data_IF_352804500600
#
_entry.id   IF_352804500600
#
_cell.length_a   1.000
_cell.length_b   1.000
_cell.length_c   1.000
_cell.angle_alpha   90.00
_cell.angle_beta   90.00
_cell.angle_gamma   90.00
#
_symmetry.space_group_name_H-M   'P 1'
#
loop_
_entity.id
_entity.type
_entity.pdbx_description
1 polymer ?
#
# COMPACT_ATOMS: atom_id res chain seq x y z
N UNK A 1 5.04 -19.91 -6.44
CA UNK A 1 3.95 -19.89 -5.56
C UNK A 1 2.62 -20.30 -6.52
N UNK A 2 1.86 -20.73 -5.86
CA UNK A 2 1.08 -21.67 -6.81
C UNK A 2 -0.60 -21.15 -5.66
N UNK A 3 -1.59 -20.50 -6.25
CA UNK A 3 -3.05 -20.34 -5.46
C UNK A 3 -4.31 -20.63 -6.34
N UNK A 4 -4.80 -21.58 -5.82
CA UNK A 4 -6.37 -21.92 -5.98
C UNK A 4 -7.67 -20.92 -5.82
N UNK A 5 -8.67 -20.17 -6.67
CA UNK A 5 -9.57 -19.89 -6.54
C UNK A 5 -10.67 -20.51 -7.18
N UNK A 6 -11.63 -21.09 -6.57
CA UNK A 6 -13.04 -21.36 -6.97
C UNK A 6 -14.02 -20.37 -6.96
N UNK A 7 -15.05 -20.35 -8.02
CA UNK A 7 -16.10 -19.96 -7.80
C UNK A 7 -17.31 -20.09 -8.37
N UNK A 8 -18.18 -20.76 -7.55
CA UNK A 8 -19.66 -21.05 -8.01
C UNK A 8 -20.14 -20.02 -8.95
N UNK A 9 -20.60 -20.05 -9.97
CA UNK A 9 -21.91 -19.18 -10.79
C UNK A 9 -23.22 -19.89 -10.14
N UNK A 10 -23.63 -18.88 -9.54
CA UNK A 10 -25.18 -18.70 -8.98
C UNK A 10 -26.14 -18.44 -10.09
N UNK A 11 -27.16 -17.88 -9.59
CA UNK A 11 -28.53 -18.25 -10.51
C UNK A 11 -28.93 -16.62 -11.13
N UNK A 12 -28.15 -15.64 -10.58
CA UNK A 12 -27.57 -14.38 -11.20
C UNK A 12 -26.86 -13.93 -12.38
N UNK A 13 -26.38 -15.36 -12.72
CA UNK A 13 -25.01 -15.44 -13.81
C UNK A 13 -26.11 -16.23 -14.89
N UNK A 14 -26.51 -15.35 -15.43
CA UNK A 14 -27.43 -16.21 -16.88
C UNK A 14 -26.83 -15.67 -17.50
N UNK A 15 -25.91 -16.87 -18.86
CA UNK A 15 -25.29 -16.69 -20.12
C UNK A 15 -24.27 -15.64 -19.99
N UNK A 16 -23.28 -15.71 -18.92
CA UNK A 16 -21.93 -14.59 -18.17
C UNK A 16 -21.15 -15.07 -19.35
N UNK A 17 -19.61 -14.73 -20.01
CA UNK A 17 -18.69 -15.12 -20.49
C UNK A 17 -17.82 -14.85 -19.44
N UNK A 18 -16.72 -15.79 -19.22
CA UNK A 18 -15.75 -16.03 -18.13
C UNK A 18 -15.10 -14.70 -17.83
N UNK A 19 -14.15 -14.08 -19.25
CA UNK A 19 -13.82 -12.73 -18.71
C UNK A 19 -14.48 -12.17 -18.24
N UNK A 20 -15.88 -11.66 -18.30
CA UNK A 20 -17.08 -10.39 -17.70
C UNK A 20 -17.20 -10.75 -16.52
N UNK A 21 -17.67 -12.07 -15.74
CA UNK A 21 -17.78 -12.95 -14.73
C UNK A 21 -16.31 -12.51 -13.80
N UNK A 22 -15.38 -12.89 -14.09
CA UNK A 22 -14.09 -12.23 -13.42
C UNK A 22 -13.67 -10.54 -13.31
N UNK A 23 -14.07 -10.31 -14.21
CA UNK A 23 -14.59 -8.66 -13.82
C UNK A 23 -15.49 -8.10 -12.68
N UNK A 24 -16.81 -8.46 -12.88
CA UNK A 24 -17.50 -8.56 -11.59
C UNK A 24 -16.81 -8.84 -10.75
N UNK A 25 -15.57 -9.85 -10.28
CA UNK A 25 -15.05 -10.22 -9.10
C UNK A 25 -14.00 -9.49 -9.20
N UNK A 26 -13.52 -8.23 -9.76
CA UNK A 26 -13.02 -7.14 -9.18
C UNK A 26 -11.75 -7.18 -10.01
N UNK A 27 -11.21 -8.82 -11.28
CA UNK A 27 -9.51 -9.03 -11.96
C UNK A 27 -10.03 -8.01 -12.72
N UNK A 28 -8.41 -7.53 -13.15
CA UNK A 28 -8.08 -6.36 -13.87
C UNK A 28 -8.03 -6.85 -15.42
N UNK A 29 -8.05 -5.94 -15.80
CA UNK A 29 -7.70 -6.37 -17.39
C UNK A 29 -6.84 -7.50 -18.02
N UNK A 30 -5.22 -6.97 -17.13
CA UNK A 30 -4.44 -7.30 -17.16
C UNK A 30 -3.81 -8.66 -16.16
N UNK A 31 -5.08 -8.69 -15.64
CA UNK A 31 -4.83 -10.29 -14.73
C UNK A 31 -5.58 -11.22 -15.54
N UNK A 32 -6.42 -10.69 -16.58
CA UNK A 32 -7.14 -11.79 -17.53
C UNK A 32 -5.84 -11.94 -18.80
N UNK A 33 -5.09 -11.10 -18.93
CA UNK A 33 -3.75 -11.40 -20.24
C UNK A 33 -2.95 -12.38 -19.41
N UNK A 34 -3.09 -12.33 -17.88
CA UNK A 34 -1.68 -13.53 -17.24
C UNK A 34 -2.51 -14.82 -17.21
N UNK A 35 -3.83 -14.60 -17.29
CA UNK A 35 -4.68 -15.97 -17.11
C UNK A 35 -4.44 -16.96 -18.30
N UNK A 36 -4.69 -16.03 -19.08
CA UNK A 36 -4.89 -16.36 -20.77
C UNK A 36 -3.19 -16.82 -21.17
N UNK A 37 -2.05 -16.80 -20.59
CA UNK A 37 -0.78 -17.38 -21.07
C UNK A 37 -0.84 -19.22 -20.63
N UNK A 38 -1.20 -19.76 -19.28
CA UNK A 38 -1.82 -20.51 -19.08
C UNK A 38 -3.25 -21.10 -19.68
N UNK A 39 -3.15 -21.87 -20.35
CA UNK A 39 -4.39 -22.40 -21.22
C UNK A 39 -4.94 -23.60 -19.40
N UNK A 40 -3.88 -24.24 -18.60
CA UNK A 40 -4.81 -24.58 -18.22
C UNK A 40 -5.03 -23.96 -16.51
N UNK A 41 -4.68 -22.69 -16.45
CA UNK A 41 -5.29 -21.77 -15.89
C UNK A 41 -6.84 -21.28 -15.19
N UNK A 42 -7.25 -21.53 -15.89
CA UNK A 42 -9.12 -21.40 -16.02
C UNK A 42 -9.64 -22.43 -16.03
N UNK A 43 -10.55 -23.21 -15.17
CA UNK A 43 -11.26 -24.16 -15.33
C UNK A 43 -12.77 -24.03 -15.85
N UNK A 44 -13.83 -24.74 -16.31
CA UNK A 44 -15.22 -25.01 -16.14
C UNK A 44 -15.64 -26.20 -15.78
N UNK A 45 -16.23 -26.32 -14.64
CA UNK A 45 -16.07 -27.94 -14.33
C UNK A 45 -15.01 -29.21 -14.40
N UNK A 46 -13.82 -28.35 -14.14
CA UNK A 46 -12.81 -29.22 -13.96
C UNK A 46 -12.19 -29.16 -15.44
N UNK A 47 -13.16 -28.78 -16.63
CA UNK A 47 -12.68 -28.53 -17.91
C UNK A 47 -11.90 -27.15 -18.46
N UNK A 48 -10.44 -27.37 -19.01
CA UNK A 48 -9.84 -26.24 -19.40
C UNK A 48 -10.84 -25.52 -20.67
N UNK A 49 -11.16 -23.73 -20.08
CA UNK A 49 -11.88 -23.33 -20.89
C UNK A 49 -11.36 -21.92 -21.42
N UNK A 50 -11.64 -21.38 -22.82
CA UNK A 50 -11.50 -20.05 -23.00
C UNK A 50 -12.22 -18.99 -21.91
N UNK A 51 -11.56 -17.71 -22.20
CA UNK A 51 -12.08 -16.20 -21.71
C UNK A 51 -13.43 -15.81 -22.20
N UNK A 52 -13.83 -17.09 -23.31
CA UNK A 52 -15.25 -16.29 -23.91
C UNK A 52 -16.13 -17.28 -23.72
N UNK A 53 -16.02 -18.98 -23.10
CA UNK A 53 -16.89 -19.60 -22.57
C UNK A 53 -17.70 -18.90 -21.72
N UNK A 54 -19.03 -19.06 -21.77
CA UNK A 54 -20.37 -18.95 -21.46
C UNK A 54 -20.93 -19.42 -20.38
N UNK A 55 -20.76 -19.09 -19.18
CA UNK A 55 -20.52 -19.93 -17.70
C UNK A 55 -22.49 -20.19 -17.43
N UNK A 56 -23.07 -21.19 -16.95
CA UNK A 56 -24.05 -21.28 -16.82
C UNK A 56 -24.22 -21.34 -15.25
N UNK A 57 -25.56 -21.46 -14.69
CA UNK A 57 -25.73 -21.50 -13.31
C UNK A 57 -25.38 -22.64 -12.82
N UNK A 58 -24.98 -22.94 -11.65
CA UNK A 58 -24.38 -23.81 -10.85
C UNK A 58 -22.95 -24.23 -11.43
N UNK A 59 -22.37 -24.03 -12.60
CA UNK A 59 -20.92 -23.98 -13.25
C UNK A 59 -19.79 -23.85 -11.69
N UNK A 60 -18.96 -24.46 -11.93
CA UNK A 60 -17.52 -24.43 -11.30
C UNK A 60 -16.93 -24.02 -11.86
N UNK A 61 -16.17 -22.40 -11.43
CA UNK A 61 -15.21 -22.08 -12.63
C UNK A 61 -13.77 -22.03 -11.22
N UNK A 62 -12.78 -22.96 -11.31
CA UNK A 62 -11.41 -22.87 -10.79
C UNK A 62 -10.27 -22.11 -11.60
N UNK A 63 -9.97 -21.28 -11.00
CA UNK A 63 -9.08 -20.79 -11.18
C UNK A 63 -7.32 -20.74 -10.64
N UNK A 64 -6.49 -21.33 -11.51
CA UNK A 64 -5.24 -21.54 -11.00
C UNK A 64 -3.72 -20.59 -11.56
N UNK A 65 -3.43 -20.07 -10.47
CA UNK A 65 -2.72 -18.52 -10.03
C UNK A 65 -1.23 -18.88 -10.03
N UNK A 66 -0.72 -19.15 -10.91
CA UNK A 66 0.87 -19.47 -10.58
C UNK A 66 1.80 -18.49 -11.11
N UNK A 67 2.98 -18.28 -10.22
CA UNK A 67 4.16 -17.01 -9.93
C UNK A 67 5.50 -18.21 -9.81
N UNK A 68 5.75 -18.63 -11.21
CA UNK A 68 7.11 -19.80 -10.95
C UNK A 68 8.24 -19.05 -11.09
N UNK A 69 8.44 -17.68 -11.22
CA UNK A 69 9.65 -16.60 -11.24
C UNK A 69 9.58 -15.78 -10.35
N UNK A 70 10.79 -15.28 -9.66
CA UNK A 70 10.80 -13.93 -8.49
C UNK A 70 11.57 -12.66 -9.41
N UNK A 71 11.19 -11.68 -8.48
CA UNK A 71 11.84 -10.39 -9.01
C UNK A 71 13.21 -10.42 -9.16
N UNK A 72 13.63 -10.42 -10.55
CA UNK A 72 15.14 -10.78 -11.01
C UNK A 72 15.69 -9.26 -10.49
N UNK A 73 16.01 -8.55 -10.13
CA UNK A 73 16.41 -7.39 -9.75
C UNK A 73 16.90 -6.66 -8.36
N UNK A 74 15.70 -8.41 -7.40
CA UNK A 74 15.82 -7.93 -5.70
C UNK A 74 16.64 -8.86 -5.55
N UNK A 75 18.57 -8.58 -4.80
CA UNK A 75 18.80 -9.72 -4.08
C UNK A 75 17.93 -10.36 -2.70
N UNK A 76 18.02 -11.04 -2.60
CA UNK A 76 17.46 -11.66 -1.06
C UNK A 76 18.49 -11.22 -0.14
N UNK A 77 17.50 -10.34 0.79
CA UNK A 77 18.73 -10.07 2.16
C UNK A 77 17.57 -10.46 3.75
N UNK A 78 18.56 -10.57 4.23
CA UNK A 78 18.17 -11.05 5.66
C UNK A 78 18.29 -10.13 6.56
N UNK A 79 17.07 -9.80 6.71
CA UNK A 79 16.20 -8.16 7.20
C UNK A 79 15.39 -8.15 8.05
N UNK A 80 15.47 -7.44 9.65
CA UNK A 80 14.49 -7.47 10.12
C UNK A 80 12.76 -7.56 9.38
N UNK A 81 11.91 -8.77 9.74
CA UNK A 81 10.69 -7.93 8.96
C UNK A 81 9.94 -8.25 10.33
N UNK A 82 8.85 -7.19 10.62
CA UNK A 82 7.56 -7.15 11.35
C UNK A 82 6.54 -7.86 10.50
N UNK A 83 5.93 -8.89 10.35
CA UNK A 83 4.93 -9.33 9.78
C UNK A 83 3.56 -9.23 10.83
N UNK A 84 2.40 -8.22 10.70
CA UNK A 84 1.36 -8.30 11.46
C UNK A 84 -0.02 -9.02 10.94
N UNK A 85 -0.16 -9.34 9.70
CA UNK A 85 -0.92 -10.48 9.13
C UNK A 85 -0.03 -11.04 8.01
N UNK A 86 -0.50 -12.51 7.50
CA UNK A 86 -0.35 -13.12 6.59
C UNK A 86 -0.87 -14.33 5.83
N UNK A 87 -1.60 -14.24 4.79
CA UNK A 87 -2.46 -15.39 4.47
C UNK A 87 -2.02 -15.95 3.11
N UNK A 88 -2.56 -16.54 2.30
CA UNK A 88 -2.51 -17.02 0.69
C UNK A 88 -2.33 -15.99 -0.32
N UNK A 89 -2.95 -14.60 -0.12
CA UNK A 89 -3.31 -13.71 -0.79
C UNK A 89 -2.53 -12.59 -0.88
N UNK A 90 -2.08 -11.94 0.40
CA UNK A 90 -1.46 -10.61 0.83
C UNK A 90 -1.08 -10.62 2.03
N UNK A 91 0.22 -9.87 2.28
CA UNK A 91 0.76 -9.76 3.84
C UNK A 91 0.34 -8.25 3.90
N UNK A 92 0.26 -7.98 5.31
CA UNK A 92 0.62 -6.61 5.94
C UNK A 92 1.76 -6.71 6.98
N UNK A 93 2.96 -5.76 6.74
CA UNK A 93 3.83 -5.63 7.42
C UNK A 93 3.97 -4.53 8.24
N UNK A 94 4.47 -3.59 9.51
CA UNK A 94 4.82 -2.89 9.91
C UNK A 94 6.49 -2.43 10.03
N UNK A 95 6.85 -1.76 8.47
CA UNK A 95 8.23 -1.41 8.19
C UNK A 95 8.47 -0.58 9.18
N UNK A 96 9.67 -0.85 9.29
CA UNK A 96 10.69 0.09 10.61
C UNK A 96 10.88 1.26 9.53
N UNK A 97 11.46 2.77 10.42
CA UNK A 97 11.80 3.68 9.48
C UNK A 97 13.74 3.00 8.69
N UNK A 98 14.28 4.43 8.23
CA UNK A 98 15.29 3.73 7.87
C UNK A 98 15.42 2.50 6.23
N UNK A 99 14.17 1.66 6.13
CA UNK A 99 14.25 1.04 4.91
C UNK A 99 12.94 1.53 4.43
N UNK A 100 13.93 1.70 2.79
CA UNK A 100 13.00 1.86 1.83
C UNK A 100 11.87 1.07 0.81
N UNK A 101 10.52 0.73 0.43
CA UNK A 101 10.25 -0.39 -0.12
C UNK A 101 10.90 -0.90 -1.25
N UNK A 102 11.86 -0.44 -1.92
CA UNK A 102 12.17 -0.93 -3.30
C UNK A 102 13.99 -0.95 -3.04
N UNK A 103 14.76 -1.51 -3.86
CA UNK A 103 16.13 -0.86 -4.03
C UNK A 103 16.25 0.30 -4.66
N UNK A 104 17.48 0.91 -4.47
CA UNK A 104 17.30 2.48 -4.96
C UNK A 104 18.97 2.41 -4.37
N UNK A 105 19.55 3.67 -5.91
CA UNK A 105 20.88 3.70 -5.74
C UNK A 105 21.86 3.88 -4.26
N UNK A 106 21.12 4.17 -3.09
CA UNK A 106 22.29 4.28 -2.23
C UNK A 106 21.17 3.18 -1.14
N UNK A 107 20.35 2.21 -1.35
CA UNK A 107 19.42 1.87 -0.60
C UNK A 107 19.48 0.15 -1.54
N UNK A 108 20.66 -0.33 -2.06
CA UNK A 108 20.44 -1.58 -2.48
C UNK A 108 20.23 -2.88 -2.61
N UNK A 109 20.70 -3.05 -1.14
CA UNK A 109 20.27 -4.24 -0.25
C UNK A 109 19.74 -4.21 1.03
N UNK A 110 18.98 -2.76 1.24
CA UNK A 110 18.45 -2.61 2.62
C UNK A 110 16.89 -2.04 1.96
N UNK A 111 16.51 -2.85 1.38
CA UNK A 111 14.77 -2.35 1.27
C UNK A 111 14.24 -3.37 1.80
N UNK A 112 12.36 -3.32 1.84
CA UNK A 112 11.09 -4.37 2.45
C UNK A 112 11.42 -5.42 1.02
N UNK A 113 11.87 -5.15 -0.30
CA UNK A 113 11.74 -6.17 -0.86
C UNK A 113 12.88 -7.19 -1.04
N UNK A 114 14.12 -6.71 -0.34
CA UNK A 114 15.01 -7.49 -0.28
C UNK A 114 14.57 -8.72 0.86
N UNK A 115 14.26 -8.01 1.96
CA UNK A 115 13.67 -8.40 3.38
C UNK A 115 12.60 -9.74 2.53
N UNK A 116 11.68 -9.25 1.93
CA UNK A 116 10.63 -10.54 2.19
C UNK A 116 11.48 -11.32 0.31
N UNK A 117 12.07 -11.07 -0.63
CA UNK A 117 12.74 -11.53 -1.14
C UNK A 117 13.57 -12.72 -0.45
N UNK A 118 14.19 -12.32 0.26
CA UNK A 118 14.92 -13.61 1.43
C UNK A 118 13.98 -14.47 2.57
N UNK A 119 12.87 -13.49 2.77
CA UNK A 119 11.59 -14.36 3.33
C UNK A 119 11.15 -15.57 2.80
N UNK A 120 10.83 -15.37 1.05
CA UNK A 120 10.00 -16.24 0.09
C UNK A 120 11.49 -17.71 -0.34
N UNK A 121 12.57 -16.90 -0.34
CA UNK A 121 13.62 -17.75 -0.64
C UNK A 121 13.72 -18.65 0.24
N UNK A 122 14.05 -18.93 1.32
CA UNK A 122 13.75 -19.52 3.03
C UNK A 122 12.87 -20.51 2.53
N UNK A 123 11.83 -20.02 2.42
CA UNK A 123 10.65 -21.16 1.93
C UNK A 123 10.48 -21.92 0.15
N UNK A 124 11.93 -21.88 -0.30
CA UNK A 124 11.68 -22.53 -1.53
C UNK A 124 10.50 -21.56 -2.79
N UNK A 125 9.66 -20.73 -2.15
CA UNK A 125 8.73 -20.25 -3.00
C UNK A 125 8.88 -19.07 -3.53
N UNK A 126 8.67 -19.43 -5.53
CA UNK A 126 8.89 -17.88 -6.36
C UNK A 126 7.84 -16.75 -5.84
N UNK A 127 8.47 -15.78 -5.57
CA UNK A 127 7.81 -14.45 -5.28
C UNK A 127 8.07 -13.06 -5.89
N UNK A 128 7.43 -12.32 -6.38
CA UNK A 128 7.47 -11.01 -6.99
C UNK A 128 6.89 -10.17 -6.22
N UNK A 129 8.03 -9.21 -5.96
CA UNK A 129 7.54 -7.90 -4.81
C UNK A 129 6.19 -6.52 -5.42
N UNK A 130 5.21 -6.96 -4.82
CA UNK A 130 4.25 -6.16 -5.20
C UNK A 130 3.66 -4.85 -3.77
N UNK A 131 4.36 -4.44 -3.61
CA UNK A 131 4.29 -3.41 -2.84
C UNK A 131 3.14 -2.18 -3.27
N UNK A 132 1.43 -2.59 -2.59
CA UNK A 132 -0.02 -2.15 -2.68
C UNK A 132 0.38 -0.35 -2.51
N UNK A 133 0.91 -0.05 -0.94
CA UNK A 133 0.75 1.65 -0.50
C UNK A 133 2.31 1.97 0.35
N UNK A 134 2.86 2.94 -0.79
CA UNK A 134 4.30 2.68 -0.53
C UNK A 134 4.39 3.35 0.82
N UNK A 135 5.60 3.85 1.70
CA UNK A 135 6.38 4.66 2.54
C UNK A 135 7.32 5.54 2.29
N UNK A 136 7.78 6.55 2.64
CA UNK A 136 9.04 6.84 2.70
C UNK A 136 9.97 5.52 3.38
N UNK A 137 11.71 6.15 2.87
CA UNK A 137 12.13 5.08 3.86
C UNK A 137 12.42 5.34 5.17
N UNK A 138 12.17 6.71 5.79
CA UNK A 138 11.82 7.29 6.93
C UNK A 138 10.24 6.65 7.82
N UNK A 139 9.30 6.85 6.93
CA UNK A 139 7.87 6.66 7.29
C UNK A 139 7.77 5.51 7.57
N UNK A 140 7.82 5.01 9.69
CA UNK A 140 7.30 3.49 9.35
C UNK A 140 5.87 3.23 9.47
N UNK A 141 5.64 2.07 9.57
CA UNK A 141 4.37 1.48 10.17
C UNK A 141 3.59 0.84 8.75
N UNK A 142 2.54 0.43 8.40
CA UNK A 142 1.77 -0.80 8.23
C UNK A 142 1.63 0.02 6.33
N UNK A 143 2.35 -1.31 5.72
CA UNK A 143 2.16 -1.11 4.17
C UNK A 143 1.34 -2.88 3.75
N UNK A 144 1.19 -2.99 2.71
CA UNK A 144 0.25 -3.97 2.15
C UNK A 144 0.99 -4.69 1.10
N UNK A 145 1.52 -5.59 1.02
CA UNK A 145 2.34 -6.82 0.20
C UNK A 145 1.31 -7.62 -0.37
N UNK A 146 1.06 -8.32 -1.81
CA UNK A 146 0.39 -8.93 -2.44
C UNK A 146 1.33 -9.26 -3.03
N UNK A 147 0.66 -11.12 -2.46
CA UNK A 147 1.69 -12.62 -2.56
C UNK A 147 1.69 -12.58 -4.35
N UNK A 148 0.29 -12.52 -5.00
CA UNK A 148 0.33 -13.06 -6.10
C UNK A 148 -0.65 -11.18 -7.51
N UNK A 149 -0.60 -11.72 -8.42
CA UNK A 149 -1.04 -10.70 -9.68
C UNK A 149 -2.26 -10.54 -9.44
N UNK A 150 -3.21 -11.40 -8.77
CA UNK A 150 -4.71 -10.99 -8.87
C UNK A 150 -4.64 -10.23 -7.65
N UNK A 151 -4.28 -10.56 -6.49
CA UNK A 151 -4.59 -9.80 -5.32
C UNK A 151 -4.09 -8.33 -5.70
N UNK A 152 -2.76 -8.61 -6.12
CA UNK A 152 -2.13 -6.82 -6.21
C UNK A 152 -2.93 -5.91 -7.37
N UNK A 153 -3.50 -6.44 -8.48
CA UNK A 153 -4.51 -5.87 -9.18
C UNK A 153 -5.76 -5.13 -8.57
N UNK A 154 -6.67 -6.11 -8.11
CA UNK A 154 -7.66 -5.58 -7.26
C UNK A 154 -7.28 -4.96 -6.11
N UNK A 155 -6.05 -4.91 -5.18
CA UNK A 155 -5.99 -3.87 -3.92
C UNK A 155 -5.19 -2.76 -4.69
N UNK A 156 -4.93 -2.73 -5.81
CA UNK A 156 -4.54 -1.68 -6.67
C UNK A 156 -5.58 -0.52 -7.25
N UNK A 157 -6.71 -1.67 -7.10
CA UNK A 157 -8.33 -0.86 -8.09
C UNK A 157 -8.98 -0.17 -6.61
N UNK A 158 -8.94 -0.91 -5.39
CA UNK A 158 -9.16 -0.37 -4.46
C UNK A 158 -8.43 0.87 -4.12
N UNK A 159 -6.99 1.36 -4.18
CA UNK A 159 -6.34 2.66 -3.87
C UNK A 159 -6.43 3.55 -5.10
N UNK A 160 -7.26 3.07 -6.11
CA UNK A 160 -7.61 3.90 -7.62
C UNK A 160 -8.90 4.44 -7.46
N UNK A 161 -9.61 3.44 -6.41
CA UNK A 161 -11.40 4.27 -6.95
C UNK A 161 -11.73 4.58 -5.68
N UNK A 162 -11.82 6.11 -5.49
CA UNK A 162 -11.80 6.53 -4.49
C UNK A 162 -13.25 6.97 -3.94
N UNK A 163 -14.39 6.68 -4.62
CA UNK A 163 -15.72 6.50 -4.46
C UNK A 163 -16.21 5.36 -3.53
N UNK A 164 -15.51 4.24 -3.77
CA UNK A 164 -15.77 2.88 -3.28
C UNK A 164 -14.76 2.16 -2.16
N UNK A 165 -13.92 3.73 -1.87
CA UNK A 165 -12.15 3.10 -1.59
C UNK A 165 -12.02 2.34 -0.56
N UNK A 166 -11.81 0.56 -0.78
CA UNK A 166 -11.96 -0.24 0.13
C UNK A 166 -10.59 -0.30 0.85
N UNK A 167 -9.55 0.79 1.01
CA UNK A 167 -8.24 1.16 1.66
C UNK A 167 -8.47 2.28 1.97
N UNK A 168 -8.51 2.18 3.48
CA UNK A 168 -8.32 3.70 4.38
C UNK A 168 -6.79 3.53 5.43
N UNK A 169 -5.69 4.36 4.89
CA UNK A 169 -4.62 4.60 5.39
C UNK A 169 -4.98 6.11 6.55
N UNK A 170 -4.55 5.81 7.52
CA UNK A 170 -4.33 6.74 8.67
C UNK A 170 -3.02 6.80 9.01
N UNK A 171 -2.71 7.87 9.04
CA UNK A 171 -1.02 8.34 9.74
C UNK A 171 -1.48 8.81 11.17
N UNK A 172 0.08 8.73 11.71
CA UNK A 172 0.56 9.78 13.12
C UNK A 172 1.41 11.27 12.51
N UNK A 173 1.29 11.69 12.99
CA UNK A 173 2.62 12.80 12.66
C UNK A 173 2.51 13.76 13.71
N UNK A 174 3.82 14.39 14.06
CA UNK A 174 4.23 15.07 15.17
C UNK A 174 4.59 16.19 14.38
N UNK A 175 3.82 17.28 14.42
CA UNK A 175 3.84 18.44 13.79
C UNK A 175 4.74 19.64 15.15
N UNK A 176 5.10 20.80 14.12
CA UNK A 176 5.93 22.05 15.17
C UNK A 176 4.98 22.86 15.72
N UNK A 177 5.08 22.89 16.61
CA UNK A 177 3.60 23.92 16.98
C UNK A 177 2.71 23.58 17.52
N UNK A 178 1.91 24.32 17.85
CA UNK A 178 0.31 24.18 18.32
C UNK A 178 -0.52 24.53 16.76
N UNK A 179 -0.90 23.33 16.07
CA UNK A 179 -1.73 23.41 15.10
C UNK A 179 -3.16 23.70 14.58
N UNK A 180 -3.48 24.30 14.17
CA UNK A 180 -4.89 25.27 14.16
C UNK A 180 -5.66 25.47 12.58
N UNK A 181 -6.43 25.30 12.38
CA UNK A 181 -7.55 25.08 13.41
C UNK A 181 -7.57 23.73 13.62
N UNK A 182 -8.12 22.71 14.85
CA UNK A 182 -7.61 21.52 15.46
C UNK A 182 -7.96 20.30 14.00
N UNK A 183 -8.16 20.23 13.58
CA UNK A 183 -9.56 19.73 12.03
C UNK A 183 -9.13 20.58 10.66
N UNK A 184 -9.14 19.59 9.44
CA UNK A 184 -9.10 20.17 8.60
C UNK A 184 -9.12 19.03 7.30
N UNK A 185 -9.37 20.12 6.20
CA UNK A 185 -8.72 19.19 5.13
C UNK A 185 -7.55 20.29 3.97
N UNK A 186 -6.47 19.82 3.66
CA UNK A 186 -5.74 20.52 2.60
C UNK A 186 -5.66 19.60 1.19
N UNK A 187 -6.35 20.61 0.55
CA UNK A 187 -6.44 20.50 -0.50
C UNK A 187 -5.69 21.41 -1.77
N UNK A 188 -3.90 21.08 -1.70
CA UNK A 188 -3.27 21.45 -2.71
C UNK A 188 -2.31 20.46 -3.43
N UNK A 189 -2.55 21.01 -4.81
CA UNK A 189 -1.64 19.60 -5.76
C UNK A 189 -0.32 20.03 -5.23
N UNK A 190 -0.01 18.74 -5.75
CA UNK A 190 1.61 18.60 -5.27
C UNK A 190 2.60 18.45 -6.96
N UNK A 191 3.53 18.84 -6.57
CA UNK A 191 4.80 19.01 -8.12
C UNK A 191 5.92 18.52 -7.84
N UNK A 192 7.32 18.72 -8.87
CA UNK A 192 8.28 18.76 -8.25
C UNK A 192 8.70 19.62 -8.38
N UNK A 193 9.72 19.59 -7.35
CA UNK A 193 10.23 21.33 -6.88
C UNK A 193 11.13 21.07 -8.00
N UNK A 194 11.61 22.86 -8.66
CA UNK A 194 12.57 22.93 -9.89
C UNK A 194 13.66 22.88 -9.06
N UNK A 195 14.51 22.47 -10.17
CA UNK A 195 15.94 21.99 -9.67
C UNK A 195 16.58 20.65 -8.47
N UNK A 196 15.44 20.23 -8.34
CA UNK A 196 15.35 18.85 -6.96
C UNK A 196 14.93 17.67 -8.35
N UNK A 197 16.07 16.64 -7.81
CA UNK A 197 15.28 15.22 -8.27
C UNK A 197 14.22 14.73 -7.04
N UNK A 198 14.30 15.19 -5.75
CA UNK A 198 13.60 14.17 -4.67
C UNK A 198 12.48 15.12 -4.02
N UNK A 199 13.03 16.67 -4.25
CA UNK A 199 11.77 17.46 -3.30
C UNK A 199 10.61 17.82 -3.92
N UNK A 200 9.14 17.87 -3.64
CA UNK A 200 8.12 18.27 -4.15
C UNK A 200 7.66 19.43 -2.99
N UNK A 201 6.73 20.13 -4.25
CA UNK A 201 6.40 20.86 -3.50
C UNK A 201 4.98 21.40 -3.79
N UNK A 202 4.11 22.13 -3.54
CA UNK A 202 2.70 22.62 -3.81
C UNK A 202 2.68 23.39 -5.38
N UNK A 203 2.54 23.19 -6.11
CA UNK A 203 2.14 23.59 -7.29
C UNK A 203 0.74 23.47 -8.23
N UNK A 204 0.41 24.79 -8.23
CA UNK A 204 -1.10 25.31 -8.50
C UNK A 204 -1.51 25.03 -9.86
N UNK A 205 -0.07 25.36 -10.77
CA UNK A 205 -0.49 25.38 -11.90
C UNK A 205 -0.20 23.85 -12.68
N UNK A 206 0.65 22.85 -12.76
CA UNK A 206 1.06 21.54 -12.96
C UNK A 206 0.60 20.56 -11.88
N UNK A 207 0.63 20.66 -10.44
CA UNK A 207 0.97 19.76 -9.84
C UNK A 207 -0.21 18.51 -9.60
N UNK A 208 -0.14 17.46 -10.01
CA UNK A 208 -1.05 16.55 -8.88
C UNK A 208 -2.38 16.94 -8.16
N UNK A 209 -3.35 16.66 -8.10
CA UNK A 209 -4.51 16.58 -6.90
C UNK A 209 -4.17 15.59 -5.89
N UNK A 210 -4.05 16.49 -5.09
CA UNK A 210 -3.47 15.88 -3.57
C UNK A 210 -4.55 16.53 -2.65
N UNK A 211 -4.83 15.66 -1.85
CA UNK A 211 -5.71 15.98 -0.69
C UNK A 211 -6.03 15.39 0.78
N UNK A 212 -5.52 16.07 1.58
CA UNK A 212 -5.52 15.42 3.21
C UNK A 212 -6.01 15.63 4.44
N UNK A 213 -6.82 15.25 5.04
CA UNK A 213 -7.84 15.47 5.82
C UNK A 213 -6.76 14.94 7.48
N UNK A 214 -7.28 16.18 8.49
CA UNK A 214 -6.21 16.19 9.37
C UNK A 214 -7.09 16.45 10.81
N UNK A 215 -6.74 15.81 11.76
CA UNK A 215 -7.17 16.18 12.95
C UNK A 215 -5.95 16.07 14.35
N UNK A 216 -5.97 17.41 15.03
CA UNK A 216 -4.87 17.28 15.93
C UNK A 216 -5.64 16.08 17.06
N UNK A 217 -5.06 15.40 17.61
CA UNK A 217 -5.12 14.39 19.11
C UNK A 217 -4.84 15.03 19.96
N UNK A 218 -3.76 15.57 20.25
CA UNK A 218 -2.76 15.76 21.49
C UNK A 218 -2.00 16.82 21.35
N UNK A 219 -1.81 18.19 21.64
CA UNK A 219 -0.40 18.91 22.25
C UNK A 219 0.22 19.13 23.43
N UNK A 220 1.92 18.88 23.29
CA UNK A 220 2.54 18.22 24.43
C UNK A 220 3.79 19.28 23.46
N UNK A 221 4.69 19.59 24.33
CA UNK A 221 6.15 20.04 24.87
C UNK A 221 6.33 21.12 23.43
N UNK A 222 5.25 21.85 23.28
CA UNK A 222 5.53 22.77 22.03
C UNK A 222 5.01 22.40 20.72
N UNK A 223 4.53 20.65 20.40
CA UNK A 223 4.27 19.70 19.18
C UNK A 223 2.80 19.64 18.61
N UNK A 224 1.95 18.82 18.05
CA UNK A 224 1.22 18.46 17.63
C UNK A 224 1.08 17.11 17.65
N UNK A 225 0.62 16.26 18.11
CA UNK A 225 0.40 15.02 17.32
C UNK A 225 -0.98 15.14 16.15
N UNK A 226 -0.84 14.53 15.36
CA UNK A 226 -2.14 15.11 14.03
C UNK A 226 -2.25 13.32 13.61
N UNK A 227 -3.48 13.25 13.60
CA UNK A 227 -3.57 12.14 12.67
C UNK A 227 -4.04 12.35 11.24
N UNK A 228 -3.65 11.90 10.44
CA UNK A 228 -3.88 12.35 8.88
C UNK A 228 -4.42 11.21 8.12
N UNK A 229 -5.55 11.42 7.58
CA UNK A 229 -6.15 10.09 6.60
C UNK A 229 -5.81 10.83 5.16
N UNK A 230 -5.49 9.99 3.97
CA UNK A 230 -4.88 10.26 2.97
C UNK A 230 -6.50 10.05 1.75
N UNK A 231 -6.89 10.65 1.02
CA UNK A 231 -7.56 10.18 -0.06
C UNK A 231 -6.69 9.87 -1.37
N UNK A 232 -5.63 10.49 -1.35
CA UNK A 232 -4.53 10.40 -2.73
C UNK A 232 -3.22 10.02 -1.77
N UNK A 233 -1.93 9.59 -2.60
CA UNK A 233 -1.12 9.26 -2.03
C UNK A 233 0.37 9.35 -3.20
N UNK A 234 0.63 10.88 -2.75
CA UNK A 234 1.67 11.54 -3.48
C UNK A 234 3.03 11.62 -2.88
N UNK A 235 3.84 11.27 -3.58
CA UNK A 235 5.18 11.51 -3.04
C UNK A 235 5.20 12.65 -2.00
N UNK A 236 5.88 12.17 -0.83
CA UNK A 236 6.21 13.22 0.58
C UNK A 236 4.50 14.08 0.94
N UNK A 237 3.18 13.64 0.43
CA UNK A 237 2.17 14.17 0.20
C UNK A 237 2.28 14.90 1.77
N UNK A 238 2.26 14.21 2.81
CA UNK A 238 1.53 14.25 4.40
C UNK A 238 3.27 15.50 4.56
N UNK A 239 3.94 15.32 4.04
CA UNK A 239 5.26 16.35 4.82
C UNK A 239 4.99 17.75 4.22
N UNK A 240 4.57 17.73 3.25
CA UNK A 240 4.39 19.35 2.02
C UNK A 240 3.50 19.99 2.55
N UNK A 241 2.34 19.21 2.74
CA UNK A 241 0.92 19.33 3.23
C UNK A 241 0.70 20.04 4.80
N UNK A 242 1.49 19.42 5.34
CA UNK A 242 1.78 20.17 7.00
C UNK A 242 3.01 21.13 6.61
N UNK A 243 3.78 21.10 5.69
CA UNK A 243 4.51 22.64 5.51
C UNK A 243 4.09 23.40 4.93
N UNK A 244 3.18 22.95 4.19
CA UNK A 244 2.10 24.52 3.33
C UNK A 244 0.78 25.09 4.58
N UNK A 245 0.71 24.05 5.37
CA UNK A 245 -0.14 24.90 6.37
C UNK A 245 0.54 25.63 7.45
N UNK A 246 1.96 25.28 7.40
CA UNK A 246 2.72 26.30 8.58
C UNK A 246 3.09 25.75 9.68
N UNK A 247 3.03 24.13 9.67
CA UNK A 247 3.54 23.42 10.87
C UNK A 247 4.10 22.03 10.46
N UNK A 248 5.33 22.24 10.02
CA UNK A 248 6.01 21.17 8.88
C UNK A 248 6.48 19.89 10.10
N UNK A 249 6.28 19.09 9.55
CA UNK A 249 6.91 17.93 10.60
C UNK A 249 8.19 17.99 11.53
N UNK A 250 8.36 17.65 12.50
CA UNK A 250 9.71 17.65 13.47
C UNK A 250 10.67 16.51 12.74
N UNK A 251 11.87 16.60 12.65
CA UNK A 251 12.83 15.57 12.36
C UNK A 251 12.89 15.14 10.76
N UNK A 252 12.07 16.10 10.11
CA UNK A 252 11.87 15.79 8.49
C UNK A 252 13.13 16.73 7.65
N UNK A 253 14.26 16.21 7.21
CA UNK A 253 15.52 16.57 7.12
C UNK A 253 15.24 17.30 5.53
N UNK A 254 14.14 17.73 4.96
CA UNK A 254 14.00 17.89 3.65
C UNK A 254 13.01 19.19 3.76
N UNK A 255 11.92 19.04 4.72
CA UNK A 255 11.01 20.35 4.77
C UNK A 255 11.32 20.99 5.97
N UNK A 256 11.55 20.54 6.84
CA UNK A 256 12.00 21.12 8.61
C UNK A 256 13.65 20.31 8.92
N UNK A 257 14.81 20.66 8.85
CA UNK A 257 16.02 20.22 8.82
C UNK A 257 16.09 20.19 10.40
N UNK A 258 15.85 20.74 11.44
CA UNK A 258 15.71 20.57 12.80
C UNK A 258 15.79 19.06 13.36
N UNK A 259 17.09 18.60 13.02
CA UNK A 259 17.14 17.24 13.78
C UNK A 259 17.43 16.76 15.22
N UNK A 260 16.82 18.07 16.07
CA UNK A 260 17.14 17.84 17.95
C UNK A 260 16.49 16.83 18.63
N UNK A 261 15.40 16.64 18.36
CA UNK A 261 14.64 15.87 18.86
C UNK A 261 14.36 14.80 18.29
N UNK A 262 14.66 14.41 17.11
CA UNK A 262 13.88 12.92 16.17
C UNK A 262 14.53 13.46 15.30
N UNK A 263 15.34 11.94 14.91
CA UNK A 263 16.49 11.76 13.68
C UNK A 263 15.69 11.41 12.27
N UNK A 264 14.20 11.69 12.26
CA UNK A 264 13.71 11.29 11.18
C UNK A 264 12.48 12.18 10.97
N UNK A 265 11.58 12.33 9.78
CA UNK A 265 10.54 12.40 9.71
C UNK A 265 9.32 11.97 10.74
N UNK A 266 8.94 12.96 11.51
CA UNK A 266 8.09 11.73 12.58
C UNK A 266 6.80 11.85 11.91
N UNK A 267 6.83 10.61 11.19
CA UNK A 267 5.47 10.21 10.47
C UNK A 267 5.49 8.55 10.39
N UNK A 268 4.08 8.28 10.87
CA UNK A 268 4.10 6.63 11.11
C UNK A 268 2.59 6.42 10.37
N UNK A 269 2.59 5.43 9.86
CA UNK A 269 1.41 4.86 9.12
C UNK A 269 0.42 3.71 10.13
N UNK A 270 0.06 4.61 10.97
CA UNK A 270 -0.70 3.65 11.97
C UNK A 270 -1.74 2.80 12.01
N UNK A 271 -2.99 3.61 11.21
CA UNK A 271 -4.13 2.08 11.04
C UNK A 271 -4.18 2.11 9.97
N UNK A 272 -4.38 0.78 8.98
CA UNK A 272 -4.90 0.44 7.96
C UNK A 272 -6.03 -0.50 7.82
N UNK A 273 -6.89 -0.18 7.13
CA UNK A 273 -8.36 -0.64 6.78
C UNK A 273 -8.92 -0.91 5.87
N UNK A 274 -9.24 -2.27 5.37
CA UNK A 274 -9.71 -2.45 3.99
C UNK A 274 -10.59 -3.48 3.88
N UNK A 275 -11.11 -3.55 2.53
CA UNK A 275 -11.87 -5.09 2.16
C UNK A 275 -10.72 -6.31 1.58
N UNK A 276 -10.71 -7.21 2.90
CA UNK A 276 -9.77 -8.78 1.63
C UNK A 276 -10.19 -8.74 -0.24
N UNK A 277 -9.18 -8.58 -0.72
CA UNK A 277 -9.54 -9.05 -2.24
C UNK A 277 -10.63 -10.35 -3.09
N UNK A 278 -9.87 -11.11 -1.95
CA UNK A 278 -10.50 -12.16 -2.70
C UNK A 278 -11.78 -13.08 -1.08
N UNK A 279 -11.49 -12.97 0.03
CA UNK A 279 -12.64 -13.00 0.86
C UNK A 279 -13.16 -12.39 0.96
N UNK A 280 -13.41 -11.02 0.72
CA UNK A 280 -14.65 -9.91 0.79
C UNK A 280 -14.61 -9.35 2.27
N UNK A 281 -14.21 -10.00 3.31
CA UNK A 281 -13.48 -9.72 5.11
C UNK A 281 -13.29 -8.59 5.15
N UNK A 282 -13.85 -7.72 6.11
CA UNK A 282 -13.00 -6.12 6.38
C UNK A 282 -12.11 -6.23 7.47
N UNK A 283 -11.10 -6.03 6.89
CA UNK A 283 -9.57 -6.28 7.94
C UNK A 283 -9.02 -4.82 8.11
N UNK A 284 -8.59 -5.30 9.41
CA UNK A 284 -8.48 -3.72 10.12
C UNK A 284 -7.19 -3.94 10.97
N UNK A 285 -6.37 -3.25 10.57
CA UNK A 285 -4.69 -3.48 11.26
C UNK A 285 -4.22 -1.66 12.34
N UNK A 286 -3.50 -2.50 13.42
CA UNK A 286 -3.09 -0.60 13.84
C UNK A 286 -1.45 -1.16 14.46
N UNK A 287 -0.91 -0.08 13.79
CA UNK A 287 0.86 -0.65 14.41
C UNK A 287 0.99 0.40 15.63
N UNK A 288 1.67 -0.19 16.55
CA UNK A 288 2.02 1.36 18.36
C UNK A 288 2.74 2.18 17.64
N UNK A 289 2.67 3.39 18.50
CA UNK A 289 3.49 4.69 18.42
C UNK A 289 4.77 4.61 18.40
N UNK A 290 5.49 4.88 17.54
CA UNK A 290 7.13 4.40 17.44
C UNK A 290 7.80 5.00 18.57
N UNK A 291 8.54 4.50 19.75
CA UNK A 291 9.24 4.60 21.00
C UNK A 291 9.88 6.09 20.36
N UNK A 292 10.50 6.49 19.57
CA UNK A 292 11.05 7.80 18.69
C UNK A 292 10.19 8.98 19.43
N UNK A 293 9.05 8.43 18.41
CA UNK A 293 7.80 9.87 18.37
C UNK A 293 7.00 9.61 19.44
N UNK A 294 6.97 8.52 20.78
CA UNK A 294 6.39 8.90 21.99
C UNK A 294 7.21 9.20 22.87
N UNK A 295 8.54 9.37 22.96
CA UNK A 295 9.79 9.59 23.32
C UNK A 295 9.56 11.79 23.02
N UNK A 296 9.45 11.90 22.05
CA UNK A 296 9.56 13.07 21.82
C UNK A 296 8.01 13.73 22.57
N UNK A 297 6.94 13.20 22.29
CA UNK A 297 5.54 13.56 23.47
C UNK A 297 5.67 13.76 24.71
N UNK A 298 6.52 12.32 25.63
CA UNK A 298 6.37 12.00 26.81
C UNK A 298 7.20 11.36 26.97
N UNK A 299 8.38 12.68 27.19
CA UNK A 299 9.90 12.15 27.43
C UNK A 299 10.30 11.61 28.83
#
# INVERSE_FOLDING_TARGET
>A
MERTLIYTADNSIVSMPVSYFLKQKGFSSQNLVQLKKDPSAVLANGIPCFMNHVLQPSDTLTLHIREDHSSEKIPPVNLPLNIVYEDADLMVIDKPAGMPIHPSMNNYYNSLANALAYYFEQQNCPFVFRCINRLDRDTSGLTIVAKHYVSAGMLSAMIANKATSGITREYLAIAKGSVRPLKGTITAPLGRKEGSIIERTVDFENGESAVTHYRVLDEKNGHSLVSLILETGRTHQIRIHMKYLGYPLIGDYLYNPDMEQIQRQALHAWKLSFVHPITGEKMQFTAPLPEDMAAVLYP
#
